data_IF_717239033788
#
_entry.id   IF_717239033788
#
_cell.length_a   1.000
_cell.length_b   1.000
_cell.length_c   1.000
_cell.angle_alpha   90.00
_cell.angle_beta   90.00
_cell.angle_gamma   90.00
#
_symmetry.space_group_name_H-M   'P 1'
#
loop_
_entity.id
_entity.type
_entity.pdbx_description
1 polymer ?
#
# COMPACT_ATOMS: atom_id res chain seq x y z
N UNK A 1 -29.56 53.03 11.21
CA UNK A 1 -29.59 51.90 11.05
C UNK A 1 -28.79 51.38 9.76
N UNK A 2 -27.06 51.44 9.32
CA UNK A 2 -26.48 51.28 8.21
C UNK A 2 -25.33 50.97 8.53
N UNK A 3 -24.70 51.23 9.77
CA UNK A 3 -23.02 51.40 10.04
C UNK A 3 -22.71 50.34 11.13
N UNK A 4 -24.00 49.94 11.90
CA UNK A 4 -23.29 48.08 12.64
C UNK A 4 -23.89 47.50 12.08
N UNK A 5 -24.80 47.24 10.97
CA UNK A 5 -25.27 46.06 10.09
C UNK A 5 -23.91 45.77 8.76
N UNK A 6 -23.24 46.88 8.48
CA UNK A 6 -22.33 46.67 7.97
C UNK A 6 -21.38 46.33 8.76
N UNK A 7 -20.52 46.76 9.38
CA UNK A 7 -19.85 46.24 10.55
C UNK A 7 -19.61 44.66 10.98
N UNK A 8 -21.05 44.49 10.85
CA UNK A 8 -21.84 42.59 11.54
C UNK A 8 -21.36 41.70 10.30
N UNK A 9 -21.78 42.63 9.01
CA UNK A 9 -21.50 41.98 7.73
C UNK A 9 -19.89 41.64 7.24
N UNK A 10 -19.00 42.31 7.09
CA UNK A 10 -18.35 43.00 7.33
C UNK A 10 -16.96 41.60 8.44
N UNK A 11 -17.47 41.41 9.20
CA UNK A 11 -17.09 41.11 10.71
C UNK A 11 -17.36 39.41 10.35
N UNK A 12 -18.48 38.55 9.92
CA UNK A 12 -19.47 37.38 9.55
C UNK A 12 -18.41 37.06 8.55
N UNK A 13 -18.47 37.91 7.45
CA UNK A 13 -17.47 37.81 6.19
C UNK A 13 -16.33 37.32 6.28
N UNK A 14 -15.14 38.26 7.02
CA UNK A 14 -13.84 38.01 7.27
C UNK A 14 -14.11 36.36 8.17
N UNK A 15 -14.60 36.44 9.30
CA UNK A 15 -15.08 34.70 9.51
C UNK A 15 -15.20 33.18 9.41
N UNK A 16 -16.33 34.14 8.31
CA UNK A 16 -17.07 32.98 7.19
C UNK A 16 -15.43 32.46 6.42
N UNK A 17 -14.77 33.25 5.60
CA UNK A 17 -13.18 32.84 4.94
C UNK A 17 -12.62 32.61 5.91
N UNK A 18 -12.32 32.94 7.43
CA UNK A 18 -11.04 31.94 7.91
C UNK A 18 -11.27 30.97 8.44
N UNK A 19 -12.88 30.62 8.73
CA UNK A 19 -13.54 29.30 8.58
C UNK A 19 -13.42 28.26 7.63
N UNK A 20 -13.25 28.47 6.48
CA UNK A 20 -13.38 28.29 5.07
C UNK A 20 -11.74 27.64 5.01
N UNK A 21 -11.28 28.72 5.47
CA UNK A 21 -9.25 28.20 4.99
C UNK A 21 -9.18 27.04 5.52
N UNK A 22 -9.68 27.47 7.13
CA UNK A 22 -9.22 26.36 8.27
C UNK A 22 -9.74 25.12 7.62
N UNK A 23 -10.76 24.67 7.42
CA UNK A 23 -11.34 23.45 6.77
C UNK A 23 -11.00 23.25 5.77
N UNK A 24 -10.56 24.41 4.80
CA UNK A 24 -9.71 23.21 3.04
C UNK A 24 -8.47 23.33 3.18
N UNK A 25 -7.63 23.80 3.95
CA UNK A 25 -6.41 23.36 4.64
C UNK A 25 -6.46 21.85 5.20
N UNK A 26 -6.75 21.96 6.31
CA UNK A 26 -7.37 20.69 6.74
C UNK A 26 -7.66 19.48 5.85
N UNK A 27 -8.57 19.51 5.12
CA UNK A 27 -9.12 18.36 4.09
C UNK A 27 -7.73 18.48 3.16
N UNK A 28 -7.59 19.13 2.95
CA UNK A 28 -6.11 19.39 2.07
C UNK A 28 -4.62 18.49 2.72
N UNK A 29 -4.25 18.50 3.96
CA UNK A 29 -3.22 18.08 4.15
C UNK A 29 -3.19 16.82 4.94
N UNK A 30 -5.01 16.76 5.42
CA UNK A 30 -4.62 15.62 6.28
C UNK A 30 -4.98 13.65 5.56
N UNK A 31 -5.47 14.11 4.75
CA UNK A 31 -5.87 12.71 3.78
C UNK A 31 -4.72 12.31 2.98
N UNK A 32 -3.71 13.17 2.07
CA UNK A 32 -2.49 13.24 1.70
C UNK A 32 -1.33 12.55 2.43
N UNK A 33 -1.06 13.37 4.04
CA UNK A 33 -0.50 13.20 5.34
C UNK A 33 -0.80 11.41 5.51
N UNK A 34 -1.75 11.19 5.66
CA UNK A 34 -1.82 9.50 5.65
C UNK A 34 -1.43 8.56 4.85
N UNK A 35 -1.91 9.16 3.34
CA UNK A 35 -1.82 8.57 2.26
C UNK A 35 0.32 8.32 1.99
N UNK A 36 0.73 9.27 2.22
CA UNK A 36 2.05 9.23 2.45
C UNK A 36 2.53 8.92 3.33
N UNK A 37 2.39 8.65 4.54
CA UNK A 37 2.88 7.65 5.33
C UNK A 37 2.23 6.25 5.54
N UNK A 38 1.39 6.08 5.12
CA UNK A 38 0.71 4.14 4.62
C UNK A 38 1.76 4.18 3.68
N UNK A 39 2.27 4.50 2.48
CA UNK A 39 3.09 4.49 0.93
C UNK A 39 4.59 4.09 1.44
N UNK A 40 4.91 5.33 2.87
CA UNK A 40 6.63 5.35 3.24
C UNK A 40 6.72 3.77 3.71
N UNK A 41 5.35 3.17 4.56
CA UNK A 41 5.98 1.78 5.39
C UNK A 41 5.60 0.48 4.44
N UNK A 42 4.79 0.86 3.70
CA UNK A 42 4.69 -0.01 3.03
C UNK A 42 6.21 0.00 1.78
N UNK A 43 6.70 0.81 1.71
CA UNK A 43 7.82 1.05 0.50
C UNK A 43 9.40 0.34 1.76
N UNK A 44 8.88 0.51 2.45
CA UNK A 44 9.90 0.14 3.60
C UNK A 44 10.00 -1.89 3.98
N UNK A 45 8.60 -1.96 3.97
CA UNK A 45 8.36 -3.19 4.05
C UNK A 45 8.79 -4.06 2.89
N UNK A 46 8.53 -3.79 1.77
CA UNK A 46 8.47 -4.12 0.36
C UNK A 46 9.75 -4.56 0.56
N UNK A 47 10.64 -3.71 0.40
CA UNK A 47 12.05 -3.65 0.44
C UNK A 47 12.86 -4.48 1.14
N UNK A 48 12.51 -4.47 2.67
CA UNK A 48 12.97 -5.69 3.85
C UNK A 48 12.37 -7.10 2.86
N UNK A 49 11.23 -7.00 2.88
CA UNK A 49 10.87 -8.36 2.34
C UNK A 49 11.58 -8.78 0.61
N UNK A 50 11.99 -8.21 -0.21
CA UNK A 50 12.68 -7.96 -1.45
C UNK A 50 13.70 -8.29 -0.83
N UNK A 51 14.04 -8.19 -0.13
CA UNK A 51 15.76 -8.48 0.11
C UNK A 51 15.79 -9.64 0.59
N UNK A 52 14.58 -10.75 1.43
CA UNK A 52 15.08 -11.88 1.95
C UNK A 52 14.68 -12.92 1.13
N UNK A 53 13.75 -12.23 0.29
CA UNK A 53 12.36 -13.58 -0.77
C UNK A 53 14.14 -13.32 -2.39
N UNK A 54 15.40 -13.43 -1.59
CA UNK A 54 15.95 -13.19 -2.92
C UNK A 54 16.72 -14.40 -2.91
N UNK A 55 16.95 -15.27 -1.35
CA UNK A 55 17.28 -16.58 -1.59
C UNK A 55 15.89 -17.38 -2.10
N UNK A 56 14.46 -17.17 -1.85
CA UNK A 56 13.44 -18.25 -2.75
C UNK A 56 13.67 -17.78 -3.95
N UNK A 57 13.67 -17.22 -4.63
CA UNK A 57 13.99 -16.69 -6.18
C UNK A 57 15.04 -17.50 -6.54
N UNK A 58 16.28 -17.32 -6.05
CA UNK A 58 17.43 -18.60 -6.47
C UNK A 58 17.09 -19.44 -6.65
N UNK A 59 16.59 -20.29 -5.71
CA UNK A 59 15.78 -21.76 -5.17
C UNK A 59 15.13 -22.42 -6.50
N UNK A 60 14.74 -23.54 -6.08
CA UNK A 60 14.34 -24.21 -7.13
C UNK A 60 12.65 -24.14 -6.86
N UNK A 61 12.35 -23.96 -6.09
CA UNK A 61 10.83 -23.87 -5.33
C UNK A 61 10.32 -22.40 -4.52
N UNK A 62 10.27 -21.08 -4.79
CA UNK A 62 9.84 -20.26 -4.86
C UNK A 62 8.44 -20.38 -3.15
N UNK A 63 7.63 -21.39 -3.53
CA UNK A 63 6.64 -21.70 -2.83
C UNK A 63 6.76 -22.51 -1.65
N UNK A 64 8.24 -22.83 -1.49
CA UNK A 64 8.39 -23.84 -0.36
C UNK A 64 9.41 -22.57 0.60
N UNK A 65 9.55 -21.71 -0.04
CA UNK A 65 10.86 -20.75 0.55
C UNK A 65 10.70 -20.32 1.75
N UNK A 66 11.56 -19.44 2.61
CA UNK A 66 11.29 -18.69 3.69
C UNK A 66 10.80 -17.61 3.35
N UNK A 67 9.94 -17.15 3.04
CA UNK A 67 9.10 -15.86 2.67
C UNK A 67 7.85 -16.87 2.60
N UNK A 68 7.48 -18.08 1.95
CA UNK A 68 6.54 -18.75 1.65
C UNK A 68 5.85 -19.48 3.28
N UNK A 69 6.49 -19.90 4.02
CA UNK A 69 6.60 -20.07 4.91
C UNK A 69 6.57 -19.74 6.71
N UNK A 70 7.03 -18.44 6.40
CA UNK A 70 6.74 -17.61 7.23
C UNK A 70 5.08 -16.77 7.09
N UNK A 71 4.82 -16.75 5.55
CA UNK A 71 3.26 -16.10 5.30
C UNK A 71 2.48 -17.18 5.69
N UNK A 72 2.50 -18.62 5.89
CA UNK A 72 1.92 -19.15 6.21
C UNK A 72 1.95 -19.46 7.79
N UNK A 73 3.04 -19.18 8.54
CA UNK A 73 2.54 -19.46 9.87
C UNK A 73 1.76 -18.24 10.17
N UNK A 74 1.94 -16.93 10.07
CA UNK A 74 1.49 -15.53 10.55
C UNK A 74 -0.25 -15.68 10.17
N UNK A 75 -0.82 -16.54 8.93
CA UNK A 75 -2.08 -16.25 8.40
C UNK A 75 -2.64 -17.47 9.48
N UNK A 76 -1.95 -18.23 10.48
CA UNK A 76 -2.47 -19.18 11.25
C UNK A 76 -2.34 -19.05 12.40
N UNK A 77 -1.30 -17.81 12.79
CA UNK A 77 -1.62 -16.87 13.97
C UNK A 77 -2.62 -15.81 14.08
N UNK A 78 -3.43 -16.00 15.51
CA UNK A 78 -4.34 -15.03 15.29
C UNK A 78 -4.21 -13.84 15.85
N UNK A 79 -4.07 -12.72 15.17
CA UNK A 79 -3.39 -11.00 15.81
C UNK A 79 -4.49 -11.04 16.73
N UNK A 80 -4.24 -10.68 17.83
CA UNK A 80 -5.40 -9.94 18.65
C UNK A 80 -4.66 -8.64 19.71
N UNK A 81 -4.31 -7.65 18.34
CA UNK A 81 -4.16 -6.03 18.98
C UNK A 81 -5.37 -5.08 18.76
N UNK A 82 -5.07 -4.06 20.01
CA UNK A 82 -6.40 -3.08 19.48
C UNK A 82 -5.75 -1.78 18.81
N UNK A 83 -5.94 -1.69 17.93
CA UNK A 83 -4.94 -0.08 17.84
C UNK A 83 -5.72 1.20 17.20
N UNK A 84 -6.03 1.68 17.86
CA UNK A 84 -6.83 3.30 18.58
C UNK A 84 -7.83 2.44 18.19
N UNK A 85 -8.35 1.25 19.00
CA UNK A 85 -10.30 1.24 18.85
C UNK A 85 -10.68 0.51 18.20
N UNK A 86 -9.15 -0.16 16.65
CA UNK A 86 -9.32 -1.19 16.20
C UNK A 86 -8.96 -2.41 16.24
N UNK A 87 -9.84 -3.48 16.38
CA UNK A 87 -9.24 -4.90 16.39
C UNK A 87 -9.15 -5.75 15.99
N UNK A 88 -7.76 -5.76 15.43
CA UNK A 88 -7.21 -6.32 14.51
C UNK A 88 -7.00 -7.90 15.07
N UNK A 89 -7.60 -8.83 14.05
CA UNK A 89 -7.79 -10.28 14.41
C UNK A 89 -7.01 -11.09 13.44
N UNK A 90 -6.44 -10.70 12.28
CA UNK A 90 -5.54 -11.13 11.05
C UNK A 90 -4.78 -9.94 10.63
N UNK A 91 -3.96 -10.60 10.42
CA UNK A 91 -3.31 -9.84 9.12
C UNK A 91 -3.63 -9.83 7.54
N UNK A 92 -3.55 -8.71 6.89
CA UNK A 92 -4.30 -8.45 5.74
C UNK A 92 -3.37 -7.66 4.89
N UNK A 93 -2.12 -7.84 5.18
CA UNK A 93 -1.38 -7.48 3.92
C UNK A 93 -1.60 -8.71 2.80
N UNK A 94 -0.92 -8.10 1.64
CA UNK A 94 -1.08 -9.03 0.68
C UNK A 94 0.30 -8.97 0.13
N UNK A 95 1.07 -10.17 -0.04
CA UNK A 95 2.45 -10.05 -0.45
C UNK A 95 2.31 -10.48 -2.03
N UNK A 96 2.94 -10.46 -2.88
CA UNK A 96 3.17 -11.59 -3.81
C UNK A 96 4.66 -10.83 -4.52
N UNK A 97 5.32 -12.06 -4.97
CA UNK A 97 6.80 -12.51 -6.07
C UNK A 97 6.93 -12.38 -7.06
N UNK A 98 7.25 -12.10 -8.18
CA UNK A 98 7.44 -12.61 -9.44
C UNK A 98 8.53 -12.37 -9.71
N UNK A 99 9.24 -13.36 -10.65
CA UNK A 99 10.00 -14.00 -11.79
C UNK A 99 10.61 -12.40 -12.37
N UNK A 100 11.49 -12.30 -13.09
CA UNK A 100 12.09 -11.33 -14.11
C UNK A 100 11.24 -10.96 -15.44
N UNK A 101 10.25 -12.12 -15.39
CA UNK A 101 9.27 -12.16 -16.39
C UNK A 101 8.05 -11.00 -16.11
N UNK A 102 8.12 -11.85 -15.01
CA UNK A 102 6.73 -10.64 -14.32
C UNK A 102 5.81 -11.77 -13.66
N UNK A 103 5.94 -13.09 -13.67
CA UNK A 103 5.46 -14.01 -13.50
C UNK A 103 5.00 -14.37 -11.91
N UNK A 104 3.70 -13.97 -11.88
CA UNK A 104 3.99 -14.63 -10.07
C UNK A 104 4.54 -16.12 -10.00
N UNK A 105 5.45 -15.99 -8.58
CA UNK A 105 5.86 -17.16 -8.36
C UNK A 105 5.40 -17.59 -6.57
N UNK A 106 4.90 -16.49 -6.13
CA UNK A 106 4.77 -16.78 -4.51
C UNK A 106 3.29 -15.86 -4.55
N UNK A 107 2.26 -16.05 -3.73
CA UNK A 107 0.93 -15.10 -3.62
C UNK A 107 0.73 -15.49 -2.01
N UNK A 108 1.07 -14.48 -1.22
CA UNK A 108 0.55 -14.97 0.17
C UNK A 108 -1.41 -15.52 0.63
N UNK A 109 -2.23 -15.00 -0.32
CA UNK A 109 -3.42 -15.82 -0.72
C UNK A 109 -3.70 -16.55 -1.22
N UNK A 110 -2.61 -17.00 -2.08
CA UNK A 110 -2.54 -18.37 -3.08
C UNK A 110 -3.22 -18.22 -3.92
N UNK A 111 -3.87 -16.97 -4.81
CA UNK A 111 -4.81 -16.46 -5.47
C UNK A 111 -4.23 -16.16 -7.00
N UNK A 112 -3.39 -15.30 -6.76
CA UNK A 112 -2.26 -14.92 -7.73
C UNK A 112 -0.82 -16.13 -8.48
N UNK A 113 -0.89 -16.85 -7.84
CA UNK A 113 0.49 -17.90 -8.45
C UNK A 113 0.30 -18.38 -9.81
N UNK A 114 1.58 -18.48 -10.46
CA UNK A 114 1.16 -18.66 -12.05
C UNK A 114 0.85 -17.69 -12.91
N UNK A 115 0.13 -16.12 -12.14
CA UNK A 115 -0.54 -15.09 -13.47
C UNK A 115 0.67 -14.41 -13.71
N UNK A 116 0.76 -13.95 -14.83
CA UNK A 116 1.33 -12.77 -15.71
C UNK A 116 1.29 -11.48 -15.03
N UNK A 117 1.93 -10.97 -14.16
CA UNK A 117 1.74 -9.32 -13.40
C UNK A 117 2.85 -8.51 -14.38
N UNK A 118 3.64 -9.28 -15.15
CA UNK A 118 4.36 -8.25 -15.97
C UNK A 118 4.16 -6.74 -16.66
N UNK A 119 2.47 -6.84 -16.95
CA UNK A 119 1.97 -5.17 -16.88
C UNK A 119 1.56 -4.48 -15.98
N UNK A 120 1.23 -4.64 -14.34
CA UNK A 120 0.66 -4.25 -13.44
C UNK A 120 1.84 -3.37 -13.39
N UNK A 121 0.95 -2.21 -13.07
CA UNK A 121 2.19 -0.80 -13.06
C UNK A 121 3.36 -1.32 -11.91
N UNK A 122 3.48 -1.84 -10.71
CA UNK A 122 3.84 -1.75 -9.76
C UNK A 122 4.97 -2.63 -9.84
N UNK A 123 4.92 -3.55 -10.87
CA UNK A 123 6.15 -4.89 -11.45
C UNK A 123 6.51 -4.37 -12.61
N UNK A 124 5.97 -3.87 -13.48
CA UNK A 124 6.18 -3.21 -14.47
C UNK A 124 7.18 -1.98 -14.08
N UNK A 125 7.15 -1.08 -13.66
CA UNK A 125 8.17 -0.11 -13.44
C UNK A 125 9.08 -0.72 -12.41
N UNK A 126 8.95 -1.55 -11.89
CA UNK A 126 9.70 -1.78 -10.20
C UNK A 126 11.04 -2.78 -11.62
N UNK A 127 10.56 -3.52 -12.34
CA UNK A 127 11.20 -4.51 -13.13
C UNK A 127 11.94 -3.29 -14.13
N UNK A 128 11.77 -2.08 -14.47
CA UNK A 128 12.79 -1.15 -15.01
C UNK A 128 13.72 -0.58 -13.91
N UNK A 129 13.82 -0.86 -12.59
CA UNK A 129 14.08 -0.02 -11.85
C UNK A 129 13.86 1.22 -11.62
N UNK A 130 12.15 1.31 -11.46
CA UNK A 130 11.89 3.20 -11.29
C UNK A 130 10.70 2.57 -9.98
N UNK A 131 10.38 3.20 -9.36
CA UNK A 131 9.32 3.62 -8.68
C UNK A 131 8.49 3.14 -8.49
N UNK A 132 7.42 1.70 -8.32
CA UNK A 132 6.57 0.54 -8.56
C UNK A 132 5.41 1.11 -7.76
N UNK A 133 4.01 1.68 -8.08
CA UNK A 133 3.16 1.95 -7.17
C UNK A 133 1.62 1.94 -7.96
N UNK A 134 0.55 1.09 -7.63
CA UNK A 134 -0.50 1.01 -8.06
C UNK A 134 -1.52 1.31 -7.03
N UNK A 135 -3.03 2.02 -7.10
CA UNK A 135 -4.00 1.20 -6.48
C UNK A 135 -5.26 0.21 -7.16
N UNK A 136 -5.34 -0.24 -6.55
CA UNK A 136 -6.95 -1.04 -7.41
C UNK A 136 -7.84 -1.57 -6.23
N UNK A 137 -9.14 -1.24 -6.91
CA UNK A 137 -10.51 -1.05 -6.61
C UNK A 137 -11.13 -2.82 -6.65
N UNK A 138 -10.87 -3.62 -5.73
CA UNK A 138 -11.92 -5.06 -6.06
C UNK A 138 -13.09 -4.74 -6.20
N UNK A 139 -13.97 -3.95 -5.77
CA UNK A 139 -14.81 -3.63 -6.61
C UNK A 139 -14.91 -2.22 -6.33
N UNK A 140 -15.35 -2.20 -7.90
CA UNK A 140 -15.08 -0.64 -8.77
C UNK A 140 -16.65 0.23 -8.03
N UNK A 141 -17.57 -0.29 -7.58
CA UNK A 141 -18.56 0.85 -6.58
C UNK A 141 -17.95 1.35 -5.42
N UNK A 142 -17.51 0.51 -4.72
CA UNK A 142 -16.69 0.80 -3.32
C UNK A 142 -15.08 1.09 -3.42
N UNK A 143 -15.31 2.51 -3.06
CA UNK A 143 -14.13 3.12 -2.87
C UNK A 143 -13.55 3.06 -1.66
N UNK A 144 -14.17 1.92 -0.84
CA UNK A 144 -13.48 1.40 0.48
C UNK A 144 -12.55 0.09 0.18
N UNK A 145 -13.00 -0.43 -1.07
CA UNK A 145 -12.69 -1.77 -1.48
C UNK A 145 -10.90 -1.57 -2.17
N UNK A 146 -10.50 -0.25 -2.20
CA UNK A 146 -8.83 0.04 -2.57
C UNK A 146 -7.92 -0.71 -1.86
N UNK A 147 -7.24 -1.36 -2.85
CA UNK A 147 -5.67 -1.95 -2.31
C UNK A 147 -4.57 -1.33 -2.86
N UNK A 148 -3.97 -0.80 -1.90
CA UNK A 148 -2.76 0.30 -2.11
C UNK A 148 -1.22 -0.59 -2.17
N UNK A 149 -0.81 -1.01 -3.24
CA UNK A 149 0.45 -1.75 -3.83
C UNK A 149 1.48 -1.07 -3.90
N UNK A 150 2.57 -1.48 -3.19
CA UNK A 150 3.71 -0.89 -3.49
C UNK A 150 5.13 -1.91 -3.95
N UNK A 151 6.15 -1.74 -4.90
CA UNK A 151 6.99 -3.00 -5.22
C UNK A 151 8.50 -2.60 -4.51
N UNK A 152 9.26 -3.48 -4.95
CA UNK A 152 10.76 -2.84 -4.40
C UNK A 152 10.96 -4.54 -4.93
N UNK A 153 12.61 -3.88 -5.72
CA UNK A 153 13.45 -5.08 -7.00
C UNK A 153 14.04 -6.10 -6.32
N UNK A 154 13.44 -7.44 -6.63
CA UNK A 154 14.32 -8.16 -5.67
C UNK A 154 15.75 -8.40 -6.51
N UNK A 155 16.94 -7.95 -5.97
CA UNK A 155 18.24 -7.75 -6.63
C UNK A 155 19.13 -9.08 -6.33
N UNK A 156 19.61 -9.21 -7.63
CA UNK A 156 20.97 -10.75 -7.34
C UNK A 156 22.27 -9.69 -8.41
N UNK A 157 23.32 -9.75 -7.38
CA UNK A 157 24.65 -9.31 -7.89
C UNK A 157 24.88 -7.80 -8.87
N UNK A 158 23.41 -6.60 -8.81
CA UNK A 158 23.16 -5.73 -9.65
C UNK A 158 21.88 -6.01 -10.18
N UNK A 159 21.48 -7.10 -10.37
CA UNK A 159 20.22 -6.92 -11.41
C UNK A 159 19.50 -7.65 -10.79
N UNK A 160 17.89 -7.08 -11.43
CA UNK A 160 16.63 -7.09 -10.79
C UNK A 160 16.37 -8.75 -11.44
N UNK A 161 15.97 -9.28 -10.47
CA UNK A 161 15.45 -10.80 -11.13
C UNK A 161 13.74 -11.35 -10.39
N UNK A 162 13.93 -10.16 -10.09
CA UNK A 162 11.76 -9.97 -9.78
C UNK A 162 11.94 -8.93 -8.90
N UNK A 163 10.20 -8.99 -8.31
CA UNK A 163 9.25 -8.16 -8.01
C UNK A 163 8.61 -8.61 -6.42
N UNK A 164 9.06 -8.10 -5.67
CA UNK A 164 8.10 -8.06 -4.73
C UNK A 164 6.91 -7.01 -3.90
N UNK A 165 6.14 -7.13 -3.89
CA UNK A 165 4.74 -6.13 -3.75
C UNK A 165 4.19 -6.46 -2.78
N UNK A 166 4.19 -5.16 -2.00
CA UNK A 166 2.88 -5.49 -0.84
C UNK A 166 1.95 -4.35 -1.17
N UNK A 167 1.12 -5.01 -0.97
CA UNK A 167 -0.47 -4.80 -0.63
C UNK A 167 -0.86 -4.33 0.85
N UNK A 168 -1.69 -3.26 0.72
CA UNK A 168 -2.54 -3.05 1.93
C UNK A 168 -4.04 -2.53 1.48
N UNK A 169 -5.27 -3.21 2.11
CA UNK A 169 -6.45 -2.90 2.11
C UNK A 169 -6.77 -1.51 2.56
N UNK A 170 -7.37 -0.45 1.82
CA UNK A 170 -7.97 0.39 2.26
C UNK A 170 -8.97 0.37 3.48
N UNK A 171 -9.64 -1.04 3.61
CA UNK A 171 -10.80 -1.09 4.44
C UNK A 171 -10.23 -1.02 6.10
N UNK A 172 -11.21 -0.74 6.87
CA UNK A 172 -10.89 -0.28 8.43
C UNK A 172 -11.51 -1.92 9.12
#
# INVERSE_FOLDING_TARGET
MRIGMRLLLGYFLIVAIAAWFVLSIFVQEVKPGVRRATEGTLNDTATLLAALAREDLLAANPQQGRLAQAFHQLNQQPLNANIGGIKKVRNEYRVYLTDARGKVVFDSSGQATGQDYSRWNDVWLTLRGQYGARSTRSDPHDEASSVMYIAAPVMDKGRIIGVLSVGKPNRR
#
